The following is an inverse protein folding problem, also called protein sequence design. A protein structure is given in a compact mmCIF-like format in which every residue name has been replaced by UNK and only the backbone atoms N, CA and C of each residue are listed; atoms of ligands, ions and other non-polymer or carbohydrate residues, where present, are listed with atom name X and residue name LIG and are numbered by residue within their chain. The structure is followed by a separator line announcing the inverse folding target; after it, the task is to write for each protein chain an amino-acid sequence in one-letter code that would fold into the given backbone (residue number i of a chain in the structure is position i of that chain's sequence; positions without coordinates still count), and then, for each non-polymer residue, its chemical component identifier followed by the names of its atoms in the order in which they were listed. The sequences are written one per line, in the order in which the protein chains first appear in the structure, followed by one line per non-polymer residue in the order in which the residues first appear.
data_IF_372245073496
#
_entry.id   IF_372245073496
#
_cell.length_a   1.000
_cell.length_b   1.000
_cell.length_c   1.000
_cell.angle_alpha   90.00
_cell.angle_beta   90.00
_cell.angle_gamma   90.00
#
_symmetry.space_group_name_H-M   'P 1'
#
loop_
_entity.id
_entity.type
_entity.pdbx_description
1 polymer ?
#
# COMPACT_ATOMS: atom_id res chain seq x y z
N UNK A 1 8.12 -10.65 10.80
CA UNK A 1 7.43 -9.56 11.16
C UNK A 1 6.57 -8.68 9.97
N UNK A 2 5.35 -8.22 9.98
CA UNK A 2 4.71 -8.10 8.68
C UNK A 2 3.49 -6.59 9.16
N UNK A 3 3.09 -6.55 7.82
CA UNK A 3 2.33 -5.16 8.14
C UNK A 3 2.86 -4.12 8.95
N UNK A 4 2.33 -3.37 9.68
CA UNK A 4 2.68 -2.54 10.20
C UNK A 4 4.29 -2.35 10.98
N UNK A 5 4.47 -3.61 11.94
CA UNK A 5 5.76 -3.74 12.01
C UNK A 5 6.77 -3.78 10.82
N UNK A 6 6.43 -4.38 9.82
CA UNK A 6 7.61 -3.96 8.27
C UNK A 6 7.67 -2.61 8.11
N UNK A 7 6.92 -1.86 8.48
CA UNK A 7 6.85 -0.36 7.91
C UNK A 7 7.66 0.44 8.94
N UNK A 8 7.17 -0.14 10.34
CA UNK A 8 7.97 0.60 11.05
C UNK A 8 9.66 0.60 11.29
N UNK A 9 10.09 -1.14 11.25
CA UNK A 9 11.34 -1.53 11.34
C UNK A 9 12.10 -1.02 10.25
N UNK A 10 11.39 -0.88 9.07
CA UNK A 10 12.08 -0.86 8.18
C UNK A 10 12.54 0.78 7.80
N UNK A 11 11.81 1.38 8.25
CA UNK A 11 11.94 3.15 8.32
C UNK A 11 13.27 3.42 8.95
N UNK A 12 13.72 2.90 9.87
CA UNK A 12 15.50 2.92 10.46
C UNK A 12 16.46 2.39 9.63
N UNK A 13 16.24 0.97 8.88
CA UNK A 13 16.90 0.56 8.36
C UNK A 13 17.23 1.16 6.81
N UNK A 14 16.36 1.35 5.56
CA UNK A 14 15.86 2.06 4.46
C UNK A 14 16.07 3.20 4.02
N UNK A 15 15.22 3.83 5.67
CA UNK A 15 14.81 5.73 4.76
C UNK A 15 13.51 5.71 3.40
N UNK A 16 13.31 4.50 3.04
CA UNK A 16 12.25 4.61 2.30
C UNK A 16 11.12 4.77 2.25
N UNK A 17 10.64 4.46 3.71
CA UNK A 17 9.34 4.36 4.49
C UNK A 17 9.09 5.74 5.66
N UNK A 18 10.32 6.61 5.76
CA UNK A 18 10.58 7.79 5.99
C UNK A 18 9.49 8.99 5.79
N UNK A 19 8.91 8.88 4.49
CA UNK A 19 7.52 9.70 4.58
C UNK A 19 6.24 8.97 4.77
N UNK A 20 6.40 7.93 4.99
CA UNK A 20 4.84 6.77 5.27
C UNK A 20 4.62 7.28 6.89
N UNK A 21 3.66 7.93 6.99
CA UNK A 21 2.92 8.72 8.07
C UNK A 21 1.89 7.11 8.43
N UNK A 22 2.18 6.32 9.36
CA UNK A 22 0.87 5.42 9.94
C UNK A 22 -0.13 6.08 10.95
N UNK A 23 -1.38 5.92 10.26
CA UNK A 23 -2.38 7.10 10.71
C UNK A 23 -3.28 6.18 11.67
N UNK A 24 -3.83 4.67 11.66
CA UNK A 24 -4.27 3.59 12.04
C UNK A 24 -4.11 1.90 11.48
N UNK A 25 -4.18 1.15 12.26
CA UNK A 25 -4.36 -0.27 12.05
C UNK A 25 -5.86 -0.50 12.64
N UNK A 26 -6.77 -0.87 11.76
CA UNK A 26 -8.58 -0.88 11.73
C UNK A 26 -8.29 -2.59 11.55
N UNK A 27 -8.37 -3.84 12.22
CA UNK A 27 -8.37 -5.61 11.90
C UNK A 27 -7.37 -5.77 10.95
N UNK A 28 -8.15 -5.94 9.56
CA UNK A 28 -7.19 -6.38 8.50
C UNK A 28 -6.23 -5.21 7.43
N UNK A 29 -6.82 -4.14 7.98
CA UNK A 29 -6.61 -2.68 7.14
C UNK A 29 -5.92 -2.04 7.38
N UNK A 30 -4.58 -1.82 7.41
CA UNK A 30 -3.44 -0.22 7.51
C UNK A 30 -4.06 0.80 6.97
N UNK A 31 -4.13 1.77 7.54
CA UNK A 31 -4.05 3.29 6.95
C UNK A 31 -2.80 4.12 6.68
N UNK A 32 -2.57 4.38 5.92
CA UNK A 32 -1.50 5.52 6.08
C UNK A 32 -1.53 6.34 5.22
N UNK A 33 -0.45 7.46 5.72
CA UNK A 33 -0.48 9.01 4.33
C UNK A 33 0.75 8.91 4.08
N UNK A 34 1.01 9.97 2.36
CA UNK A 34 2.29 9.77 2.17
C UNK A 34 2.21 11.31 1.71
N UNK A 35 3.36 11.98 1.73
CA UNK A 35 2.80 13.40 1.18
C UNK A 35 3.26 13.44 0.10
N UNK A 36 2.72 14.59 -0.86
CA UNK A 36 2.47 14.45 -2.55
C UNK A 36 3.86 15.60 -2.89
N UNK A 37 4.89 16.09 -1.92
CA UNK A 37 5.87 16.71 -2.37
C UNK A 37 6.93 15.61 -2.66
N UNK A 38 6.55 14.35 -2.67
CA UNK A 38 7.15 13.00 -2.92
C UNK A 38 7.08 12.45 -4.52
N UNK A 39 8.27 12.19 -5.50
CA UNK A 39 7.12 11.41 -6.70
C UNK A 39 6.57 10.46 -6.74
N UNK A 40 5.55 9.87 -7.37
CA UNK A 40 4.60 9.54 -7.92
C UNK A 40 5.49 7.62 -7.88
N UNK A 41 6.71 7.76 -8.01
CA UNK A 41 7.48 6.53 -8.78
C UNK A 41 7.95 5.98 -7.23
N UNK A 42 7.65 6.78 -6.41
CA UNK A 42 8.38 6.57 -4.48
C UNK A 42 6.97 5.95 -3.96
N UNK A 43 5.89 6.95 -3.95
CA UNK A 43 4.15 6.05 -3.71
C UNK A 43 4.58 5.18 -3.82
N UNK A 44 4.72 4.50 -5.46
CA UNK A 44 4.14 2.91 -6.18
C UNK A 44 5.20 2.21 -5.17
N UNK A 45 6.27 2.56 -5.40
CA UNK A 45 7.66 1.72 -4.89
C UNK A 45 7.38 1.26 -3.20
N UNK A 46 6.78 2.54 -1.95
CA UNK A 46 6.43 1.91 -1.13
C UNK A 46 4.75 1.29 -0.90
N UNK A 47 4.20 1.39 -2.15
CA UNK A 47 2.85 0.60 -1.90
C UNK A 47 3.14 -0.81 -2.12
N UNK A 48 3.66 -1.48 -3.65
CA UNK A 48 3.82 -2.12 -3.70
C UNK A 48 5.07 -3.13 -2.61
N UNK A 49 5.90 -2.34 -1.39
CA UNK A 49 7.05 -3.26 -0.62
C UNK A 49 5.87 -3.62 0.47
N UNK A 50 4.60 -2.64 0.75
CA UNK A 50 3.65 -2.72 1.15
C UNK A 50 3.07 -3.82 1.41
N UNK A 51 1.98 -4.00 -0.24
CA UNK A 51 1.10 -5.21 -0.68
C UNK A 51 2.20 -6.15 -0.79
N UNK A 52 3.37 -6.41 -1.23
CA UNK A 52 4.31 -7.80 -0.61
C UNK A 52 3.90 -8.14 0.64
N UNK A 53 4.06 -7.63 1.30
CA UNK A 53 4.72 -7.72 2.68
C UNK A 53 3.09 -8.36 3.20
N UNK A 54 2.05 -8.29 2.87
CA UNK A 54 0.54 -8.30 3.23
C UNK A 54 0.49 -9.63 2.64
N UNK A 55 0.93 -10.04 1.26
CA UNK A 55 0.61 -10.94 0.59
C UNK A 55 1.53 -12.37 0.59
N UNK A 56 1.86 -12.38 1.93
CA UNK A 56 2.75 -13.46 2.31
C UNK A 56 1.90 -14.84 2.36
N UNK A 57 2.71 -15.56 1.68
CA UNK A 57 1.41 -17.04 1.53
C UNK A 57 1.42 -17.69 3.01
N UNK A 58 0.27 -17.93 3.53
CA UNK A 58 -0.01 -18.64 5.12
C UNK A 58 0.59 -20.49 4.75
N UNK A 59 1.46 -20.98 5.32
CA UNK A 59 1.70 -22.20 5.36
C UNK A 59 0.83 -22.89 6.13
N UNK A 60 -0.55 -23.56 6.20
CA UNK A 60 -1.02 -24.11 6.74
C UNK A 60 -1.19 -25.54 6.59
N UNK A 61 -1.20 -26.51 7.06
CA UNK A 61 -1.53 -28.10 6.83
C UNK A 61 -0.94 -28.65 5.72
N UNK A 62 0.11 -28.22 5.06
CA UNK A 62 0.73 -28.47 3.08
C UNK A 62 -0.05 -27.31 2.74
N UNK A 63 -1.42 -26.74 2.71
CA UNK A 63 -1.37 -25.65 1.80
C UNK A 63 -0.97 -24.54 1.60
N UNK A 64 -0.58 -23.89 0.87
CA UNK A 64 -0.41 -22.32 0.68
C UNK A 64 -1.76 -21.73 0.47
N UNK A 65 -2.13 -20.43 1.47
CA UNK A 65 -3.51 -19.71 1.32
C UNK A 65 -2.40 -18.37 1.31
N UNK A 66 -3.17 -17.70 -0.56
CA UNK A 66 -2.35 -16.84 -0.85
C UNK A 66 -3.96 -15.83 -0.05
N UNK A 67 -2.88 -14.65 0.20
CA UNK A 67 -3.45 -13.58 0.76
C UNK A 67 -3.78 -12.30 0.20
N UNK A 68 -4.79 -12.03 -0.58
CA UNK A 68 -4.96 -11.18 -1.63
C UNK A 68 -5.22 -9.35 -0.93
N UNK A 69 -4.58 -8.74 -0.97
CA UNK A 69 -4.78 -7.65 -0.77
C UNK A 69 -5.58 -6.04 -1.63
N UNK A 70 -6.18 -6.13 -1.15
CA UNK A 70 -6.59 -4.28 -2.26
C UNK A 70 -6.42 -3.30 -1.78
N UNK A 71 -6.02 -1.86 -2.51
CA UNK A 71 -5.20 -1.35 -2.08
C UNK A 71 -6.39 -0.10 -2.13
N UNK A 72 -6.77 0.94 -1.51
CA UNK A 72 -7.51 2.35 -1.36
C UNK A 72 -6.97 3.22 -1.28
N UNK A 73 -7.63 3.97 -2.38
CA UNK A 73 -6.59 5.78 -2.66
C UNK A 73 -7.78 6.70 -2.58
N UNK A 74 -7.76 7.62 -1.35
CA UNK A 74 -8.40 8.87 -1.27
C UNK A 74 -7.51 10.25 -0.65
N UNK A 75 -8.11 11.06 -0.21
CA UNK A 75 -7.81 12.46 -0.12
C UNK A 75 -8.30 12.22 1.73
N UNK A 76 -9.43 11.53 2.17
CA UNK A 76 -9.56 11.14 3.67
C UNK A 76 -10.06 9.79 3.90
N UNK A 77 -10.24 9.46 5.04
CA UNK A 77 -10.28 7.83 5.37
C UNK A 77 -11.89 7.66 5.38
N UNK A 78 -12.74 8.21 4.67
CA UNK A 78 -13.95 7.60 4.07
C UNK A 78 -14.40 7.18 3.42
N UNK A 79 -13.95 5.54 3.95
CA UNK A 79 -14.56 4.33 2.12
C UNK A 79 -15.16 4.82 1.30
N UNK A 80 -16.17 5.62 1.56
CA UNK A 80 -17.69 6.15 -0.13
C UNK A 80 -16.74 7.10 -0.81
N UNK A 81 -15.00 8.20 -0.49
CA UNK A 81 -14.69 8.51 -1.33
C UNK A 81 -13.15 8.72 -1.70
N UNK A 82 -13.22 7.45 -1.04
CA UNK A 82 -12.02 6.21 -1.70
C UNK A 82 -11.96 5.33 -2.80
N UNK A 83 -11.25 5.74 -3.76
CA UNK A 83 -10.97 4.56 -4.85
C UNK A 83 -10.50 3.28 -4.48
N UNK A 84 -11.32 2.56 -4.48
CA UNK A 84 -10.54 1.03 -4.28
C UNK A 84 -9.62 0.28 -6.02
N UNK A 85 -8.63 0.07 -5.05
CA UNK A 85 -8.10 -1.20 -6.31
C UNK A 85 -8.24 -2.61 -5.82
N UNK A 86 -8.71 -3.53 -6.57
CA UNK A 86 -8.68 -5.03 -5.91
C UNK A 86 -7.10 -5.48 -6.52
N UNK A 87 -6.93 -6.39 -5.82
CA UNK A 87 -5.71 -7.02 -5.59
C UNK A 87 -5.26 -7.53 -7.05
N UNK A 88 -5.80 -7.77 -7.90
CA UNK A 88 -6.27 -8.01 -9.65
C UNK A 88 -6.07 -7.16 -10.47
N UNK A 89 -6.19 -5.94 -9.47
CA UNK A 89 -6.05 -5.06 -10.88
C UNK A 89 -4.79 -3.61 -10.41
N UNK A 90 -4.31 -4.52 -9.03
CA UNK A 90 -2.99 -3.73 -8.85
C UNK A 90 -1.70 -4.10 -9.64
N UNK A 91 -1.62 -3.51 -10.43
CA UNK A 91 -0.20 -3.87 -11.44
C UNK A 91 1.12 -4.00 -10.17
N UNK A 92 2.22 -4.96 -10.66
CA UNK A 92 3.47 -5.48 -9.92
C UNK A 92 4.44 -4.96 -10.67
N UNK A 93 4.49 -3.75 -11.58
CA UNK A 93 5.44 -3.03 -12.20
C UNK A 93 5.37 -1.64 -11.45
N UNK A 94 6.21 -1.34 -11.39
CA UNK A 94 6.48 0.17 -10.37
C UNK A 94 6.05 1.53 -11.50
N UNK A 95 5.92 1.58 -12.56
CA UNK A 95 5.92 2.54 -13.72
C UNK A 95 4.24 2.61 -13.84
N UNK A 96 3.77 1.21 -13.94
CA UNK A 96 2.74 1.06 -14.48
C UNK A 96 2.04 2.19 -13.31
N UNK A 97 1.78 1.21 -12.11
CA UNK A 97 1.55 1.75 -10.89
C UNK A 97 1.28 3.18 -10.32
N UNK A 98 2.82 4.07 -10.85
CA UNK A 98 2.47 5.42 -10.72
C UNK A 98 1.78 5.84 -11.24
N UNK A 99 1.79 5.65 -12.55
CA UNK A 99 0.47 6.63 -13.67
C UNK A 99 -0.63 6.12 -13.00
N UNK A 100 -1.33 4.95 -12.46
CA UNK A 100 -2.42 4.61 -12.16
C UNK A 100 -2.85 5.31 -11.27
N UNK A 101 -1.91 5.59 -9.89
CA UNK A 101 -2.00 6.69 -8.66
C UNK A 101 -2.72 7.90 -9.19
N UNK A 102 -1.20 8.52 -10.51
CA UNK A 102 -1.54 9.59 -10.56
C UNK A 102 -2.81 10.06 -11.31
N UNK A 103 -2.72 9.33 -12.39
CA UNK A 103 -4.68 9.10 -12.93
C UNK A 103 -5.93 9.36 -12.12
N UNK A 104 -5.98 8.26 -10.80
CA UNK A 104 -6.76 8.58 -9.80
C UNK A 104 -6.22 9.71 -9.06
N UNK A 105 -5.22 10.36 -8.71
CA UNK A 105 -5.57 11.39 -8.09
C UNK A 105 -6.37 12.45 -9.04
N UNK A 106 -5.67 12.95 -10.24
CA UNK A 106 -6.50 13.46 -11.17
C UNK A 106 -7.50 13.48 -11.50
N UNK A 107 -8.58 11.94 -11.31
CA UNK A 107 -9.69 12.11 -11.62
C UNK A 107 -10.54 12.73 -10.01
N UNK A 108 -10.19 12.35 -8.92
CA UNK A 108 -10.26 12.81 -7.48
C UNK A 108 -10.29 14.31 -7.13
N UNK A 109 -9.87 15.25 -8.13
CA UNK A 109 -9.42 16.82 -7.82
C UNK A 109 -10.37 17.27 -8.51
#
# INVERSE_FOLDING_TARGET
EHGVNFIYYDQKKSNTFRPVELLTQIHDSIVFQIPLSIPWKQHADIVLKIKNSLEQPMSWRDREIPTPVSVSIGFNMSKKEMKELKSKDVPNDYVELSNKLEKIHSELI
#
